data_IF_274060250070
#
_entry.id   IF_274060250070
#
_cell.length_a   1.000
_cell.length_b   1.000
_cell.length_c   1.000
_cell.angle_alpha   90.00
_cell.angle_beta   90.00
_cell.angle_gamma   90.00
#
_symmetry.space_group_name_H-M   'P 1'
#
loop_
_entity.id
_entity.type
_entity.pdbx_description
1 polymer ?
#
# COMPACT_ATOMS: atom_id res chain seq x y z
N UNK A 1 11.63 14.36 -3.94
CA UNK A 1 9.91 14.02 -4.08
C UNK A 1 9.20 12.89 -3.21
N UNK A 2 9.04 12.46 -2.31
CA UNK A 2 8.96 11.79 -1.60
C UNK A 2 7.71 10.82 -2.87
N UNK A 3 7.88 9.14 -3.97
CA UNK A 3 7.24 8.64 -4.56
C UNK A 3 6.07 7.85 -3.28
N UNK A 4 5.29 8.32 -2.87
CA UNK A 4 3.59 7.77 -2.28
C UNK A 4 3.32 6.45 -3.73
N UNK A 5 3.06 5.28 -3.09
CA UNK A 5 2.40 4.31 -3.79
C UNK A 5 1.07 4.52 -4.00
N UNK A 6 0.62 4.27 -4.72
CA UNK A 6 -0.78 4.29 -5.36
C UNK A 6 -1.15 3.06 -5.04
N UNK A 7 -2.58 3.26 -4.72
CA UNK A 7 -3.55 1.80 -3.91
C UNK A 7 -3.26 1.05 -5.50
N UNK A 8 -3.90 1.55 -6.70
CA UNK A 8 -3.73 0.45 -7.39
C UNK A 8 -2.51 -0.57 -8.10
N UNK A 9 -1.85 0.47 -7.94
CA UNK A 9 -0.36 0.15 -7.88
C UNK A 9 0.06 -1.26 -6.81
N UNK A 10 -0.12 -0.50 -5.53
CA UNK A 10 -0.11 -2.08 -4.13
C UNK A 10 -0.91 -2.81 -4.91
N UNK A 11 -2.44 -2.90 -5.31
CA UNK A 11 -3.14 -3.96 -5.46
C UNK A 11 -2.81 -5.07 -6.47
N UNK A 12 -2.49 -4.00 -7.91
CA UNK A 12 -1.81 -5.05 -8.82
C UNK A 12 -0.16 -5.69 -8.50
N UNK A 13 0.61 -5.36 -7.13
CA UNK A 13 1.67 -6.35 -6.88
C UNK A 13 1.43 -6.85 -5.24
N UNK A 14 -0.05 -6.95 -4.98
CA UNK A 14 -0.46 -8.15 -3.91
C UNK A 14 -1.14 -8.91 -4.53
N UNK A 15 -1.63 -8.84 -6.01
CA UNK A 15 -2.79 -10.01 -6.47
C UNK A 15 -4.08 -9.47 -6.66
N UNK A 16 -4.37 -8.34 -5.89
CA UNK A 16 -5.64 -8.57 -5.03
C UNK A 16 -6.16 -6.86 -5.64
N UNK A 17 -7.45 -7.06 -5.40
CA UNK A 17 -8.06 -5.92 -5.90
C UNK A 17 -8.37 -4.50 -5.47
N UNK A 18 -8.37 -3.25 -5.81
CA UNK A 18 -8.53 -2.03 -5.30
C UNK A 18 -8.93 -2.23 -3.72
N UNK A 19 -9.99 -2.48 -4.32
CA UNK A 19 -11.43 -2.36 -2.85
C UNK A 19 -10.53 -2.93 -1.58
N UNK A 20 -9.70 -4.27 -1.64
CA UNK A 20 -9.67 -4.84 -0.99
C UNK A 20 -8.10 -4.07 -0.24
N UNK A 21 -7.12 -3.24 -0.87
CA UNK A 21 -6.41 -2.33 -0.15
C UNK A 21 -6.86 -0.91 0.33
N UNK A 22 -7.83 -0.61 0.00
CA UNK A 22 -9.03 0.39 0.73
C UNK A 22 -9.50 -0.51 1.92
N UNK A 23 -9.88 -1.13 1.91
CA UNK A 23 -11.10 -1.23 3.11
C UNK A 23 -9.66 -2.34 4.08
N UNK A 24 -8.81 -2.20 4.16
CA UNK A 24 -7.51 -2.92 4.80
C UNK A 24 -6.38 -1.51 5.54
N UNK A 25 -6.44 -0.35 4.59
CA UNK A 25 -5.85 0.52 5.06
C UNK A 25 -7.50 1.47 6.11
N UNK A 26 -8.40 1.42 5.66
CA UNK A 26 -9.50 2.04 6.59
C UNK A 26 -9.99 1.21 7.51
N UNK A 27 -9.40 -0.04 7.99
CA UNK A 27 -9.60 -0.53 9.23
C UNK A 27 -8.14 -0.78 10.11
N UNK A 28 -7.22 -0.36 9.36
CA UNK A 28 -5.84 -0.51 10.03
C UNK A 28 -5.47 -1.75 10.13
N UNK A 29 -5.84 -2.45 9.07
CA UNK A 29 -5.35 -4.25 9.11
C UNK A 29 -3.63 -3.76 8.05
N UNK A 30 -3.35 -3.35 7.40
CA UNK A 30 -2.14 -3.07 6.34
C UNK A 30 -1.59 -2.42 7.25
N UNK A 31 0.20 -2.96 7.29
CA UNK A 31 0.95 -1.72 8.23
C UNK A 31 1.52 -1.33 7.33
N UNK A 32 1.36 -1.08 6.11
CA UNK A 32 2.07 -0.21 5.13
C UNK A 32 1.56 1.21 4.65
N UNK A 33 0.95 1.40 5.49
CA UNK A 33 -0.10 2.38 4.87
C UNK A 33 -1.26 3.38 5.76
N UNK A 34 -1.76 4.22 5.70
CA UNK A 34 -3.33 4.82 6.33
C UNK A 34 -4.09 5.31 5.27
N UNK A 35 -5.51 5.24 5.38
CA UNK A 35 -7.01 5.70 5.19
C UNK A 35 -7.41 6.93 6.04
N UNK A 36 -7.11 8.10 5.48
CA UNK A 36 -7.72 8.78 6.05
C UNK A 36 -9.39 9.38 5.77
N UNK A 37 -10.47 9.68 6.26
CA UNK A 37 -11.34 9.93 5.93
C UNK A 37 -11.81 12.11 5.91
N UNK A 38 -11.17 12.04 4.29
CA UNK A 38 -11.54 14.03 5.08
C UNK A 38 -12.77 14.38 4.55
N UNK A 39 -13.74 15.19 5.68
CA UNK A 39 -15.08 15.31 5.08
C UNK A 39 -15.63 14.31 4.54
N UNK A 40 -15.92 14.46 2.97
CA UNK A 40 -16.81 12.83 1.96
C UNK A 40 -15.93 12.16 1.69
N UNK A 41 -14.38 12.66 1.11
CA UNK A 41 -13.45 11.64 0.35
C UNK A 41 -12.37 11.07 1.43
N UNK A 42 -12.20 9.80 0.60
CA UNK A 42 -10.90 9.30 1.55
C UNK A 42 -9.69 9.81 0.74
N UNK A 43 -8.66 9.79 1.08
CA UNK A 43 -7.35 9.83 1.11
C UNK A 43 -6.51 8.94 1.34
N UNK A 44 -6.18 8.73 0.81
CA UNK A 44 -4.71 7.26 1.19
C UNK A 44 -3.37 7.51 0.66
N UNK A 45 -2.52 7.03 1.82
CA UNK A 45 -1.13 7.37 2.02
C UNK A 45 -0.46 5.85 1.97
N UNK A 46 0.02 5.41 1.35
CA UNK A 46 1.32 4.14 0.80
C UNK A 46 2.64 4.38 1.08
N UNK A 47 3.27 3.81 2.26
CA UNK A 47 4.54 4.09 2.16
C UNK A 47 5.58 2.88 1.22
N UNK A 48 6.00 3.42 -0.15
CA UNK A 48 6.62 1.81 -0.56
C UNK A 48 7.35 1.38 -0.38
N UNK A 49 8.44 2.06 1.06
CA UNK A 49 9.62 1.31 1.80
C UNK A 49 8.81 -0.22 2.58
N UNK A 50 7.51 0.72 3.66
CA UNK A 50 6.73 -1.10 4.54
C UNK A 50 5.93 -1.95 3.09
N UNK A 51 6.03 -0.78 2.52
CA UNK A 51 5.00 -1.85 1.19
C UNK A 51 5.52 -3.33 0.74
N UNK A 52 6.43 -3.04 0.03
CA UNK A 52 7.30 -3.75 -0.59
C UNK A 52 8.37 -4.76 0.65
N UNK A 53 8.60 -4.44 1.84
CA UNK A 53 8.88 -4.93 3.14
C UNK A 53 7.80 -6.43 3.41
N UNK A 54 6.62 -5.69 3.16
CA UNK A 54 5.44 -6.49 3.69
C UNK A 54 5.35 -7.74 2.72
N UNK A 55 4.92 -7.35 1.09
CA UNK A 55 4.99 -8.61 0.53
C UNK A 55 6.17 -9.33 0.28
N UNK A 56 7.07 -8.83 0.96
CA UNK A 56 8.19 -10.48 0.85
C UNK A 56 8.79 -9.59 -0.43
N UNK A 57 9.42 -8.38 -1.28
CA UNK A 57 10.61 -7.94 -1.66
C UNK A 57 11.29 -6.72 -1.17
N UNK A 58 11.86 -7.46 -0.22
CA UNK A 58 13.06 -7.35 0.66
C UNK A 58 13.91 -6.90 -0.20
N UNK A 59 14.87 -5.77 -0.44
CA UNK A 59 15.99 -5.62 -1.81
C UNK A 59 17.29 -6.78 -1.59
N UNK A 60 16.59 -7.58 -1.02
CA UNK A 60 17.83 -8.98 -1.22
C UNK A 60 17.91 -9.42 -2.27
N UNK A 61 16.52 -9.61 -2.72
CA UNK A 61 16.57 -10.64 -4.15
C UNK A 61 17.43 -9.68 -5.54
N UNK A 62 18.91 -9.18 -5.62
CA UNK A 62 19.74 -9.06 -6.39
C UNK A 62 20.02 -10.55 -6.92
N UNK A 63 19.34 -11.32 -7.39
CA UNK A 63 19.08 -12.32 -8.54
C UNK A 63 20.83 -11.85 -9.08
N UNK A 64 21.94 -12.86 -8.75
CA UNK A 64 22.85 -13.23 -9.58
C UNK A 64 22.49 -14.07 -10.22
#
# INVERSE_FOLDING_TARGET
MGKNLSVREAALEMGKTPSFVRIGLQLGKLPFGTAVKLSTKWTYYINPAQFYKYIGRDEGDKQN
#
